data_IF_214310042431
#
_entry.id   IF_214310042431
#
_cell.length_a   1.000
_cell.length_b   1.000
_cell.length_c   1.000
_cell.angle_alpha   90.00
_cell.angle_beta   90.00
_cell.angle_gamma   90.00
#
_symmetry.space_group_name_H-M   'P 1'
#
loop_
_entity.id
_entity.type
_entity.pdbx_description
1 polymer ?
#
# COMPACT_ATOMS: atom_id res chain seq x y z
N UNK A 1 28.63 -37.74 7.59
CA UNK A 1 28.54 -37.35 6.64
C UNK A 1 29.29 -36.15 6.11
N UNK A 2 29.90 -35.50 7.22
CA UNK A 2 30.81 -34.36 6.43
C UNK A 2 32.10 -34.64 5.95
N UNK A 3 32.40 -35.89 6.65
CA UNK A 3 33.99 -36.58 6.06
C UNK A 3 33.58 -36.99 4.89
N UNK A 4 32.44 -37.88 3.90
CA UNK A 4 32.20 -38.50 2.47
C UNK A 4 32.72 -36.93 1.39
N UNK A 5 32.21 -35.98 2.29
CA UNK A 5 32.05 -34.20 1.35
C UNK A 5 33.64 -33.69 1.01
N UNK A 6 34.63 -34.14 1.84
CA UNK A 6 35.99 -33.63 2.19
C UNK A 6 36.88 -34.74 1.73
N UNK A 7 37.17 -36.21 1.75
CA UNK A 7 37.64 -37.32 1.19
C UNK A 7 37.96 -36.97 -0.03
N UNK A 8 39.27 -37.16 0.00
CA UNK A 8 39.84 -37.49 -2.25
C UNK A 8 39.84 -38.86 -2.07
N UNK A 9 38.71 -38.76 -3.18
CA UNK A 9 39.21 -40.64 -3.50
C UNK A 9 40.00 -40.83 -4.61
N UNK A 10 40.67 -39.84 -5.13
CA UNK A 10 41.92 -39.60 -6.33
C UNK A 10 42.98 -40.69 -5.59
N UNK A 11 43.18 -40.72 -4.04
CA UNK A 11 44.72 -40.65 -3.69
C UNK A 11 44.43 -42.68 -3.20
N UNK A 12 43.35 -43.14 -3.23
CA UNK A 12 42.87 -44.66 -2.96
C UNK A 12 44.07 -45.74 -4.00
N UNK A 13 45.08 -46.15 -3.52
CA UNK A 13 45.53 -46.92 -4.79
C UNK A 13 44.87 -47.93 -4.69
N UNK A 14 43.83 -49.02 -3.99
CA UNK A 14 43.09 -50.00 -4.32
C UNK A 14 42.04 -49.81 -4.78
N UNK A 15 41.37 -48.70 -5.58
CA UNK A 15 40.25 -48.64 -6.52
C UNK A 15 40.87 -48.55 -7.93
N UNK A 16 39.91 -48.81 -8.66
CA UNK A 16 39.84 -49.14 -10.24
C UNK A 16 39.66 -47.86 -10.78
N UNK A 17 40.27 -47.27 -12.05
CA UNK A 17 40.03 -46.14 -12.11
C UNK A 17 38.53 -45.83 -12.46
N UNK A 18 37.66 -46.86 -13.18
CA UNK A 18 36.13 -46.30 -12.79
C UNK A 18 35.28 -46.31 -11.74
N UNK A 19 35.88 -46.80 -10.28
CA UNK A 19 34.97 -46.75 -9.10
C UNK A 19 35.35 -45.55 -8.73
N UNK A 20 36.85 -44.73 -9.14
CA UNK A 20 37.16 -43.48 -8.69
C UNK A 20 36.57 -41.93 -9.44
N UNK A 21 36.41 -42.53 -10.66
CA UNK A 21 35.31 -41.65 -11.54
C UNK A 21 34.19 -41.53 -10.54
N UNK A 22 33.42 -42.48 -10.52
CA UNK A 22 32.01 -42.61 -9.89
C UNK A 22 31.68 -41.72 -8.54
N UNK A 23 33.27 -42.70 -7.77
CA UNK A 23 33.37 -41.50 -6.49
C UNK A 23 33.13 -39.94 -6.54
N UNK A 24 34.09 -39.29 -7.61
CA UNK A 24 34.34 -38.45 -7.33
C UNK A 24 32.92 -38.00 -7.75
N UNK A 25 32.08 -38.33 -8.81
CA UNK A 25 30.32 -38.11 -9.25
C UNK A 25 29.52 -37.96 -8.12
N UNK A 26 29.74 -38.68 -7.28
CA UNK A 26 28.83 -39.20 -6.13
C UNK A 26 29.04 -37.84 -5.06
N UNK A 27 30.42 -38.13 -4.98
CA UNK A 27 30.74 -36.79 -4.01
C UNK A 27 30.36 -35.60 -4.35
N UNK A 28 30.24 -34.96 -5.81
CA UNK A 28 29.75 -33.81 -6.43
C UNK A 28 28.74 -33.67 -6.49
N UNK A 29 27.67 -34.61 -6.49
CA UNK A 29 26.48 -34.79 -6.40
C UNK A 29 26.06 -34.50 -5.00
N UNK A 30 26.55 -35.23 -3.92
CA UNK A 30 26.47 -35.20 -2.55
C UNK A 30 26.90 -33.63 -2.13
N UNK A 31 27.98 -32.61 -2.08
CA UNK A 31 28.26 -31.49 -2.32
C UNK A 31 26.71 -30.27 -3.15
N UNK A 32 26.33 -30.81 -4.36
CA UNK A 32 25.28 -29.79 -4.74
C UNK A 32 24.19 -30.31 -3.68
N UNK A 33 23.47 -30.83 -3.57
CA UNK A 33 22.43 -31.76 -2.79
C UNK A 33 22.82 -31.23 -1.17
N UNK A 34 23.51 -31.03 -0.46
CA UNK A 34 24.40 -29.97 0.29
C UNK A 34 23.48 -28.62 0.40
N UNK A 35 24.33 -28.31 -0.24
CA UNK A 35 24.50 -26.67 -0.99
C UNK A 35 22.81 -26.38 -1.00
N UNK A 36 22.31 -26.99 -1.94
CA UNK A 36 20.78 -26.68 -2.08
C UNK A 36 19.73 -27.01 -0.62
N UNK A 37 20.06 -28.48 -0.07
CA UNK A 37 19.18 -28.30 1.32
C UNK A 37 19.24 -26.81 2.18
N UNK A 38 21.12 -26.30 2.03
CA UNK A 38 21.07 -24.63 2.72
C UNK A 38 20.65 -23.59 2.78
N UNK A 39 21.16 -23.79 1.07
CA UNK A 39 19.72 -22.48 0.65
C UNK A 39 18.17 -23.08 0.67
N UNK A 40 17.60 -24.01 0.41
CA UNK A 40 16.33 -24.07 1.07
C UNK A 40 16.06 -23.68 2.31
N UNK A 41 17.08 -24.16 3.36
CA UNK A 41 17.61 -23.79 4.55
C UNK A 41 17.37 -22.23 4.78
N UNK A 42 17.86 -21.18 4.20
CA UNK A 42 17.93 -19.92 4.47
C UNK A 42 16.68 -19.44 3.92
N UNK A 43 16.16 -19.84 2.76
CA UNK A 43 15.01 -19.32 1.98
C UNK A 43 13.87 -19.55 3.14
N UNK A 44 13.80 -20.99 3.56
CA UNK A 44 12.79 -21.14 4.62
C UNK A 44 12.73 -20.13 5.89
N UNK A 45 13.76 -19.76 6.46
CA UNK A 45 14.28 -18.85 7.24
C UNK A 45 13.57 -17.26 7.01
N UNK A 46 14.07 -16.94 5.54
CA UNK A 46 13.86 -15.38 5.08
C UNK A 46 11.99 -15.43 4.99
N UNK A 47 11.60 -16.51 4.78
CA UNK A 47 10.17 -16.58 4.54
C UNK A 47 10.03 -15.91 5.81
N UNK A 48 10.48 -17.10 7.05
CA UNK A 48 9.05 -17.47 8.41
C UNK A 48 9.77 -15.84 8.84
N UNK A 49 10.74 -15.15 8.73
CA UNK A 49 10.81 -14.03 8.95
C UNK A 49 10.22 -12.37 8.64
N UNK A 50 9.85 -12.91 7.40
CA UNK A 50 8.77 -12.09 6.35
C UNK A 50 6.99 -12.23 6.82
N UNK A 51 7.28 -13.40 7.52
CA UNK A 51 5.72 -13.41 7.86
C UNK A 51 5.37 -12.94 9.51
N UNK A 52 6.60 -13.25 10.34
CA UNK A 52 6.73 -12.65 11.66
C UNK A 52 6.94 -10.97 11.26
N UNK A 53 7.31 -10.58 10.05
CA UNK A 53 7.22 -9.15 9.87
C UNK A 53 5.87 -8.82 9.70
N UNK A 54 5.31 -9.58 8.87
CA UNK A 54 3.75 -8.98 8.15
C UNK A 54 2.76 -9.53 9.43
N UNK A 55 2.94 -10.17 10.47
CA UNK A 55 2.46 -10.55 11.38
C UNK A 55 2.47 -9.47 12.69
N UNK A 56 3.34 -8.70 12.59
CA UNK A 56 3.81 -7.91 13.61
C UNK A 56 4.04 -6.55 13.14
N UNK A 57 2.95 -5.87 12.36
CA UNK A 57 2.03 -4.71 12.55
C UNK A 57 1.17 -4.84 13.70
N UNK A 58 1.31 -4.27 14.69
CA UNK A 58 0.55 -4.63 15.83
C UNK A 58 -1.20 -4.28 15.61
N UNK A 59 -1.82 -4.74 15.93
CA UNK A 59 -3.36 -4.41 15.31
C UNK A 59 -3.74 -2.75 15.52
N UNK A 60 -2.98 -2.55 17.12
CA UNK A 60 -3.18 -1.18 17.51
C UNK A 60 -2.62 -0.52 16.91
N UNK A 61 -1.34 -0.55 16.28
CA UNK A 61 -0.73 0.76 15.62
C UNK A 61 -1.65 0.78 14.02
N UNK A 62 -2.17 -0.59 13.64
CA UNK A 62 -3.04 0.03 12.10
C UNK A 62 -4.18 0.80 12.48
N UNK A 63 -4.74 0.58 13.94
CA UNK A 63 -5.98 1.27 14.33
C UNK A 63 -5.45 2.69 14.65
N UNK A 64 -4.57 2.73 14.81
CA UNK A 64 -4.72 4.29 15.56
C UNK A 64 -4.11 4.87 13.91
N UNK A 65 -3.39 4.60 13.22
CA UNK A 65 -2.84 5.13 12.00
C UNK A 65 -4.23 5.14 10.86
N UNK A 66 -5.41 4.34 11.39
CA UNK A 66 -6.81 4.41 10.32
C UNK A 66 -7.52 5.80 11.29
N UNK A 67 -7.35 5.78 12.45
CA UNK A 67 -8.20 6.62 13.34
C UNK A 67 -7.47 8.35 13.10
N UNK A 68 -6.31 8.32 12.84
CA UNK A 68 -5.52 9.75 12.73
C UNK A 68 -5.72 9.79 11.52
N UNK A 69 -6.10 8.96 10.43
CA UNK A 69 -6.29 9.00 8.98
C UNK A 69 -7.83 9.71 8.92
N UNK A 70 -8.95 8.99 9.65
CA UNK A 70 -10.11 9.71 9.35
C UNK A 70 -10.32 10.84 10.14
N UNK A 71 -9.54 11.21 11.44
CA UNK A 71 -9.75 12.86 11.70
C UNK A 71 -9.02 13.49 10.82
N UNK A 72 -8.28 13.53 9.92
CA UNK A 72 -7.75 14.32 8.96
C UNK A 72 -8.33 14.29 8.16
N UNK A 73 -9.19 13.62 7.24
CA UNK A 73 -10.30 13.44 5.98
C UNK A 73 -11.56 13.96 6.62
N UNK A 74 -12.01 13.81 7.63
CA UNK A 74 -12.97 14.45 8.21
C UNK A 74 -13.02 15.92 8.45
N UNK A 75 -11.62 16.29 9.32
CA UNK A 75 -11.16 17.85 8.84
C UNK A 75 -11.69 18.10 7.60
N UNK A 76 -10.96 18.13 6.35
CA UNK A 76 -10.65 18.59 5.50
C UNK A 76 -12.20 18.33 4.71
N UNK A 77 -13.00 16.75 4.95
CA UNK A 77 -14.14 16.79 4.09
C UNK A 77 -15.46 18.79 5.12
N UNK A 78 -15.32 18.37 6.35
CA UNK A 78 -16.15 19.37 7.08
C UNK A 78 -16.22 20.80 6.45
N UNK A 79 -14.53 20.83 6.78
CA UNK A 79 -14.04 22.64 5.66
C UNK A 79 -14.48 22.73 4.61
N UNK A 80 -14.72 21.37 3.97
CA UNK A 80 -14.65 22.02 2.42
C UNK A 80 -16.04 21.98 1.91
N UNK A 81 -17.15 20.81 3.31
CA UNK A 81 -18.80 21.63 3.19
C UNK A 81 -18.98 22.55 3.41
N UNK A 82 -18.59 23.55 4.56
CA UNK A 82 -18.64 24.51 5.49
C UNK A 82 -18.83 25.71 4.50
N UNK A 83 -17.44 25.44 4.11
CA UNK A 83 -17.03 26.44 2.37
C UNK A 83 -17.75 26.50 1.10
N UNK A 84 -18.39 25.45 0.58
CA UNK A 84 -19.55 24.98 -0.23
C UNK A 84 -20.59 25.91 -0.14
N UNK A 85 -21.24 25.49 1.65
CA UNK A 85 -22.59 25.52 2.26
C UNK A 85 -22.80 27.64 2.30
N UNK A 86 -21.62 27.92 2.66
CA UNK A 86 -21.39 29.65 3.27
C UNK A 86 -21.48 30.04 1.81
N UNK A 87 -20.69 29.73 0.95
CA UNK A 87 -20.41 30.28 -0.82
C UNK A 87 -21.81 30.13 -1.45
N UNK A 88 -23.12 29.07 -1.01
CA UNK A 88 -24.06 28.95 -1.28
C UNK A 88 -25.07 29.81 -1.26
N UNK A 89 -24.74 29.48 0.56
CA UNK A 89 -25.63 30.60 0.69
C UNK A 89 -26.01 32.20 0.43
N UNK A 90 -24.68 32.44 0.21
CA UNK A 90 -23.96 33.93 -0.05
C UNK A 90 -24.24 34.50 -1.73
N UNK A 91 -24.68 33.36 -2.46
CA UNK A 91 -24.86 33.42 -3.95
C UNK A 91 -26.60 33.93 -3.49
N UNK A 92 -26.82 33.16 -2.54
CA UNK A 92 -28.78 32.71 -2.50
C UNK A 92 -28.79 34.52 -1.96
N UNK A 93 -28.50 34.60 -1.24
CA UNK A 93 -28.76 36.23 -0.62
C UNK A 93 -28.15 37.26 -1.98
N UNK A 94 -27.13 37.23 -2.23
CA UNK A 94 -26.96 38.44 -3.35
C UNK A 94 -27.74 38.17 -4.58
N UNK A 95 -28.42 36.89 -4.97
CA UNK A 95 -29.42 36.97 -5.74
C UNK A 95 -30.75 37.09 -5.48
N UNK A 96 -30.87 36.84 -4.18
CA UNK A 96 -32.40 37.66 -3.80
C UNK A 96 -32.19 39.50 -3.71
N UNK A 97 -30.73 39.96 -3.52
CA UNK A 97 -30.86 41.22 -2.92
C UNK A 97 -30.79 41.83 -4.66
N UNK A 98 -30.21 41.22 -5.61
CA UNK A 98 -30.59 41.91 -7.04
C UNK A 98 -31.68 41.82 -7.46
N UNK A 99 -32.68 40.13 -7.37
CA UNK A 99 -34.55 40.64 -7.93
C UNK A 99 -35.08 41.52 -6.67
N UNK A 100 -34.68 42.03 -5.98
CA UNK A 100 -35.41 42.99 -5.44
C UNK A 100 -34.78 44.38 -5.36
N UNK A 101 -33.69 44.57 -6.22
CA UNK A 101 -33.14 45.89 -6.56
C UNK A 101 -34.05 46.14 -7.99
N UNK A 102 -34.32 45.17 -8.27
CA UNK A 102 -34.68 45.39 -9.82
C UNK A 102 -36.37 45.44 -10.18
N UNK A 103 -37.33 45.10 -8.99
CA UNK A 103 -38.72 45.80 -8.54
C UNK A 103 -38.91 46.94 -8.02
N UNK A 104 -37.99 47.44 -7.37
CA UNK A 104 -37.78 48.94 -7.21
C UNK A 104 -37.50 50.09 -8.41
N UNK A 105 -37.19 49.91 -9.52
CA UNK A 105 -36.42 50.48 -10.33
C UNK A 105 -37.93 50.39 -11.70
N UNK A 106 -39.26 49.58 -11.32
CA UNK A 106 -40.31 49.47 -12.13
C UNK A 106 -40.74 51.24 -11.66
N UNK A 107 -41.10 51.99 -12.21
CA UNK A 107 -41.96 53.18 -11.70
C UNK A 107 -42.98 52.66 -12.73
N UNK A 108 -44.52 52.61 -11.41
CA UNK A 108 -45.58 52.73 -12.26
C UNK A 108 -45.59 53.39 -13.03
N UNK A 109 -45.82 53.59 -14.59
CA UNK A 109 -46.38 54.29 -15.37
C UNK A 109 -47.88 54.56 -15.08
N UNK A 110 -47.89 55.76 -14.21
CA UNK A 110 -49.10 55.94 -13.93
C UNK A 110 -49.98 56.81 -14.80
N UNK A 111 -50.65 55.76 -15.02
CA UNK A 111 -51.91 56.06 -16.44
C UNK A 111 -53.19 56.84 -15.55
N UNK A 112 -52.46 57.97 -16.09
CA UNK A 112 -53.36 59.14 -15.93
C UNK A 112 -54.58 59.06 -16.92
N UNK A 113 -55.42 58.23 -17.00
CA UNK A 113 -57.02 59.08 -17.59
C UNK A 113 -57.81 59.62 -16.59
N UNK A 114 -57.30 60.71 -17.76
CA UNK A 114 -58.32 62.17 -17.22
C UNK A 114 -60.05 61.72 -17.40
N UNK A 115 -60.26 62.58 -15.91
CA UNK A 115 -62.04 62.49 -15.83
C UNK A 115 -62.27 63.25 -16.82
N UNK A 116 -63.75 63.06 -17.87
CA UNK A 116 -64.65 63.66 -18.08
C UNK A 116 -65.31 62.86 -18.93
#
# INVERSE_FOLDING_TARGET
MKESLSLDYSTFSDLLLIEKELLGEYQLLALKLHALAGEIATLNKQKAVLEAATAAVPADALLGNMRNLERKIGLVYTLFKTAVYSMQLQNQELEEMAERGEREQQPEELHSEVDE
#
